data_IF_369834132684
#
_entry.id   IF_369834132684
#
_cell.length_a   1.000
_cell.length_b   1.000
_cell.length_c   1.000
_cell.angle_alpha   90.00
_cell.angle_beta   90.00
_cell.angle_gamma   90.00
#
_symmetry.space_group_name_H-M   'P 1'
#
loop_
_entity.id
_entity.type
_entity.pdbx_description
1 polymer ?
#
# COMPACT_ATOMS: atom_id res chain seq x y z
N UNK A 1 32.75 -5.70 -51.31
CA UNK A 1 31.89 -4.30 -51.09
C UNK A 1 30.26 -5.10 -50.40
N UNK A 2 30.08 -5.29 -49.35
CA UNK A 2 28.81 -5.35 -48.81
C UNK A 2 28.40 -4.09 -48.10
N UNK A 3 27.22 -4.25 -48.16
CA UNK A 3 26.42 -3.02 -47.77
C UNK A 3 26.19 -3.01 -45.95
N UNK A 4 26.17 -2.78 -45.30
CA UNK A 4 25.70 -3.28 -44.01
C UNK A 4 24.50 -1.64 -43.98
N UNK A 5 23.33 -2.22 -43.70
CA UNK A 5 22.48 -1.92 -43.16
C UNK A 5 22.29 -1.63 -41.68
N UNK A 6 22.16 -0.75 -41.19
CA UNK A 6 21.92 -0.59 -39.50
C UNK A 6 20.50 -0.96 -39.37
N UNK A 7 20.47 -2.02 -38.49
CA UNK A 7 19.22 -2.53 -37.80
C UNK A 7 18.55 -1.68 -37.44
N UNK A 8 17.09 -1.17 -37.14
CA UNK A 8 16.60 -0.26 -36.20
C UNK A 8 16.40 -1.56 -35.28
N UNK A 9 17.24 -0.75 -33.70
CA UNK A 9 16.34 -1.78 -32.45
C UNK A 9 15.31 -1.11 -32.32
N UNK A 10 14.11 -1.75 -32.49
CA UNK A 10 12.58 -1.08 -32.11
C UNK A 10 12.38 -2.45 -30.72
N UNK A 11 12.03 -1.75 -29.77
CA UNK A 11 12.16 -2.68 -28.42
C UNK A 11 12.85 -3.53 -27.54
N UNK A 12 13.25 -2.90 -26.45
CA UNK A 12 14.00 -3.57 -25.23
C UNK A 12 13.65 -4.57 -25.11
N UNK A 13 14.37 -5.76 -25.47
CA UNK A 13 14.00 -7.20 -24.60
C UNK A 13 13.48 -7.68 -23.37
N UNK A 14 13.00 -6.85 -22.54
CA UNK A 14 12.66 -6.89 -21.62
C UNK A 14 10.96 -8.18 -21.43
N UNK A 15 11.35 -9.16 -20.78
CA UNK A 15 10.21 -9.87 -20.61
C UNK A 15 8.76 -9.83 -20.13
N UNK A 16 7.66 -9.56 -20.69
CA UNK A 16 5.97 -8.79 -20.21
C UNK A 16 6.27 -8.64 -18.77
N UNK A 17 5.87 -7.68 -18.60
CA UNK A 17 5.75 -7.27 -16.82
C UNK A 17 6.88 -6.93 -16.09
N UNK A 18 8.04 -6.68 -16.92
CA UNK A 18 9.39 -6.15 -16.79
C UNK A 18 9.52 -5.05 -17.05
N UNK A 19 9.82 -3.89 -16.09
CA UNK A 19 9.42 -2.02 -15.95
C UNK A 19 10.78 -1.72 -15.86
N UNK A 20 11.76 -1.31 -16.75
CA UNK A 20 13.32 -0.43 -16.60
C UNK A 20 12.85 0.60 -15.47
N UNK A 21 13.49 0.64 -14.50
CA UNK A 21 13.86 1.61 -13.16
C UNK A 21 14.85 2.89 -13.52
N UNK A 22 15.76 2.76 -14.48
CA UNK A 22 17.03 2.95 -14.48
C UNK A 22 17.10 3.60 -16.00
N UNK A 23 17.33 5.10 -16.26
CA UNK A 23 17.79 5.30 -17.61
C UNK A 23 18.86 5.49 -17.83
N UNK A 24 20.50 4.34 -17.41
CA UNK A 24 21.68 5.28 -17.52
C UNK A 24 22.32 5.47 -18.85
N UNK A 25 21.15 5.79 -20.04
CA UNK A 25 21.93 5.69 -21.40
C UNK A 25 20.77 7.05 -22.16
N UNK A 26 20.47 7.60 -21.40
CA UNK A 26 19.32 9.09 -21.53
C UNK A 26 18.51 8.62 -22.54
N UNK A 27 17.80 7.75 -22.91
CA UNK A 27 17.34 6.91 -24.15
C UNK A 27 16.27 7.18 -23.83
N UNK A 28 15.27 7.26 -22.99
CA UNK A 28 14.09 7.25 -22.83
C UNK A 28 13.32 8.73 -22.14
N UNK A 29 12.37 9.01 -23.26
CA UNK A 29 11.81 9.96 -23.17
C UNK A 29 10.67 10.16 -21.97
N UNK A 30 11.15 10.31 -21.09
CA UNK A 30 10.30 10.46 -19.67
C UNK A 30 10.50 11.27 -18.81
N UNK A 31 9.80 11.92 -17.91
CA UNK A 31 10.55 13.25 -16.77
C UNK A 31 10.72 12.28 -16.16
N UNK A 32 12.41 12.56 -15.90
CA UNK A 32 13.31 12.16 -14.45
C UNK A 32 12.99 13.00 -13.22
N UNK A 33 13.34 12.45 -12.22
CA UNK A 33 13.22 12.94 -11.31
C UNK A 33 14.38 14.49 -11.19
N UNK A 34 13.87 15.38 -10.82
CA UNK A 34 14.81 17.08 -10.82
C UNK A 34 15.44 17.05 -9.53
N UNK A 35 16.37 16.52 -9.18
CA UNK A 35 17.39 16.75 -8.55
C UNK A 35 18.88 16.19 -8.74
N UNK A 36 20.22 16.90 -8.12
CA UNK A 36 21.29 16.67 -8.68
C UNK A 36 21.58 15.46 -8.79
N UNK A 37 21.47 14.15 -7.79
CA UNK A 37 21.60 12.96 -7.97
C UNK A 37 20.53 12.03 -8.31
N UNK A 38 19.35 12.71 -8.78
CA UNK A 38 18.12 11.50 -9.15
C UNK A 38 17.37 11.44 -10.26
N UNK A 39 18.70 12.56 -11.62
CA UNK A 39 18.12 12.43 -13.15
C UNK A 39 18.47 10.99 -13.90
N UNK A 40 18.60 10.04 -12.95
CA UNK A 40 18.70 8.48 -13.79
C UNK A 40 17.35 7.71 -13.58
N UNK A 41 16.00 8.18 -12.89
CA UNK A 41 15.14 7.34 -12.51
C UNK A 41 13.75 7.97 -13.40
N UNK A 42 13.72 6.50 -13.48
CA UNK A 42 12.32 6.67 -14.74
C UNK A 42 11.13 6.58 -13.46
N UNK A 43 9.90 7.68 -13.49
CA UNK A 43 9.00 7.56 -13.11
C UNK A 43 7.92 6.96 -13.21
N UNK A 44 7.49 5.56 -12.79
CA UNK A 44 6.25 4.67 -13.66
C UNK A 44 5.17 4.20 -12.52
N UNK A 45 3.98 5.00 -12.49
CA UNK A 45 3.43 5.72 -13.43
C UNK A 45 3.76 6.98 -13.10
N UNK A 46 3.57 7.84 -14.81
CA UNK A 46 4.15 8.90 -15.06
C UNK A 46 3.61 9.68 -13.67
N UNK A 47 3.71 11.14 -13.21
CA UNK A 47 3.10 11.63 -12.75
C UNK A 47 1.80 12.93 -13.50
N UNK A 48 0.74 12.75 -12.87
CA UNK A 48 -0.20 13.52 -13.17
C UNK A 48 0.34 15.10 -13.08
N UNK A 49 -0.54 15.55 -13.83
CA UNK A 49 0.00 17.72 -13.63
C UNK A 49 -1.28 17.79 -12.71
N UNK A 50 -1.80 16.87 -11.90
CA UNK A 50 -2.51 17.39 -10.73
C UNK A 50 -1.77 17.64 -9.18
N UNK A 51 -2.11 18.88 -8.50
CA UNK A 51 -1.35 18.46 -6.93
C UNK A 51 -1.70 17.53 -5.95
N UNK A 52 -2.86 16.93 -6.42
CA UNK A 52 -3.56 15.49 -5.77
C UNK A 52 -2.91 14.29 -5.52
N UNK A 53 -1.38 14.02 -6.83
CA UNK A 53 -1.12 12.88 -7.24
C UNK A 53 -0.18 12.28 -6.20
N UNK A 54 -0.24 11.50 -5.35
CA UNK A 54 0.69 11.20 -4.53
C UNK A 54 2.24 11.74 -4.80
N UNK A 55 2.49 11.45 -5.95
CA UNK A 55 4.05 11.44 -6.38
C UNK A 55 4.31 12.91 -6.53
N UNK A 56 3.44 13.97 -6.20
CA UNK A 56 3.81 15.33 -6.28
C UNK A 56 3.96 15.87 -4.82
N UNK A 57 3.62 15.09 -3.96
CA UNK A 57 3.54 15.58 -2.08
C UNK A 57 5.26 15.98 -2.10
N UNK A 58 4.87 16.78 -0.95
CA UNK A 58 6.00 17.41 -0.45
C UNK A 58 6.83 16.35 0.65
N UNK A 59 7.72 16.19 0.21
CA UNK A 59 8.57 15.12 1.55
C UNK A 59 8.10 15.17 2.82
N UNK A 60 7.85 16.25 3.47
CA UNK A 60 7.01 16.23 4.76
C UNK A 60 6.24 15.19 4.90
N UNK A 61 4.95 15.28 4.17
CA UNK A 61 3.80 14.57 3.64
C UNK A 61 3.74 13.32 3.64
N UNK A 62 5.00 13.00 2.51
CA UNK A 62 5.56 12.12 2.29
C UNK A 62 5.52 11.07 3.92
N UNK A 63 6.55 11.74 4.49
CA UNK A 63 7.01 11.03 5.61
C UNK A 63 5.92 11.08 6.67
N UNK A 64 5.06 12.39 6.71
CA UNK A 64 3.89 11.42 7.76
C UNK A 64 3.13 10.26 7.36
N UNK A 65 2.56 10.44 5.72
CA UNK A 65 1.66 9.40 5.57
C UNK A 65 2.41 7.87 6.08
N UNK A 66 4.20 7.82 6.00
CA UNK A 66 4.42 6.59 6.19
C UNK A 66 4.84 6.65 7.65
N UNK A 67 5.54 7.55 8.27
CA UNK A 67 4.90 7.67 9.67
C UNK A 67 3.40 7.15 10.21
N UNK A 68 2.27 7.26 9.32
CA UNK A 68 1.01 6.82 9.84
C UNK A 68 0.68 5.21 9.58
N UNK A 69 1.51 4.83 8.51
CA UNK A 69 1.57 3.76 8.10
C UNK A 69 2.39 2.58 9.43
N UNK A 70 3.22 2.73 9.60
CA UNK A 70 4.26 2.43 10.40
C UNK A 70 3.78 2.63 12.04
N UNK A 71 3.16 3.43 12.33
CA UNK A 71 2.55 3.14 13.55
C UNK A 71 1.22 2.25 13.78
N UNK A 72 0.49 2.36 12.82
CA UNK A 72 -0.45 1.37 12.30
C UNK A 72 -0.26 -0.15 13.10
N UNK A 73 0.88 -0.43 11.88
CA UNK A 73 1.63 -1.78 12.08
C UNK A 73 2.18 -2.09 12.90
N UNK A 74 3.11 -1.08 13.53
CA UNK A 74 3.57 -1.62 15.21
C UNK A 74 3.18 -1.79 15.96
N UNK A 75 1.90 -0.75 16.23
CA UNK A 75 0.69 -1.20 17.10
C UNK A 75 -0.41 -2.63 16.99
N UNK A 76 -0.54 -2.78 15.84
CA UNK A 76 -1.42 -3.63 15.61
C UNK A 76 -0.51 -5.25 15.73
N UNK A 77 0.73 -5.09 15.36
CA UNK A 77 1.95 -6.29 15.77
C UNK A 77 2.16 -6.44 17.22
N UNK A 78 2.12 -5.18 18.49
CA UNK A 78 2.23 -5.24 19.57
C UNK A 78 1.52 -6.56 20.20
N UNK A 79 0.17 -6.56 20.26
CA UNK A 79 -0.72 -7.62 20.71
C UNK A 79 -0.01 -9.20 20.67
N UNK A 80 0.48 -9.31 19.29
CA UNK A 80 0.95 -10.15 19.12
C UNK A 80 2.06 -11.07 19.28
N UNK A 81 2.86 -10.14 19.87
CA UNK A 81 4.30 -10.61 20.33
C UNK A 81 4.30 -10.58 22.05
N UNK A 82 2.79 -9.52 22.31
CA UNK A 82 2.93 -9.35 23.81
C UNK A 82 2.55 -10.51 24.58
N UNK A 83 2.09 -11.33 23.60
CA UNK A 83 1.31 -12.53 24.48
C UNK A 83 2.18 -13.05 24.93
N UNK A 84 3.23 -13.78 24.14
CA UNK A 84 4.49 -14.25 25.11
C UNK A 84 5.30 -14.41 26.00
N UNK A 85 5.47 -13.11 26.46
CA UNK A 85 5.92 -12.60 28.12
C UNK A 85 4.76 -13.21 29.18
N UNK A 86 3.19 -12.98 28.38
CA UNK A 86 2.41 -13.90 29.75
C UNK A 86 1.58 -15.09 29.70
N UNK A 87 2.26 -15.58 28.84
CA UNK A 87 1.70 -17.19 28.73
C UNK A 87 1.62 -18.18 29.92
N UNK A 88 2.88 -17.62 30.14
CA UNK A 88 2.68 -18.63 32.00
C UNK A 88 1.72 -18.00 32.76
N UNK A 89 1.03 -16.69 33.44
CA UNK A 89 0.46 -16.51 33.58
C UNK A 89 -1.30 -16.65 33.26
N UNK A 90 -1.17 -16.74 31.90
CA UNK A 90 -2.39 -17.00 30.77
C UNK A 90 -2.87 -18.60 31.03
N UNK A 91 -2.01 -19.50 31.06
CA UNK A 91 -1.93 -20.49 31.58
C UNK A 91 -2.82 -21.33 32.82
N UNK A 92 -2.22 -20.48 33.25
CA UNK A 92 -2.15 -20.58 35.02
C UNK A 92 -3.54 -20.12 35.60
N UNK A 93 -3.92 -19.28 35.01
CA UNK A 93 -5.77 -18.64 34.88
C UNK A 93 -6.66 -18.96 34.45
N UNK A 94 -6.36 -19.41 33.20
CA UNK A 94 -7.55 -20.39 32.40
C UNK A 94 -7.41 -21.68 32.24
N UNK A 95 -6.39 -22.44 32.36
CA UNK A 95 -6.24 -23.83 32.36
C UNK A 95 -5.96 -24.13 30.85
N UNK A 96 -5.68 -23.19 29.86
CA UNK A 96 -4.93 -23.54 28.29
C UNK A 96 -3.68 -24.08 28.16
N UNK A 97 -3.83 -24.63 27.39
CA UNK A 97 -2.51 -26.00 27.16
C UNK A 97 -1.52 -24.57 26.13
N UNK A 98 -0.26 -25.21 26.73
CA UNK A 98 1.06 -24.09 25.47
C UNK A 98 0.44 -24.61 24.43
N UNK A 99 0.19 -26.05 24.01
CA UNK A 99 -0.04 -26.13 22.69
C UNK A 99 -1.71 -25.04 21.88
N UNK A 100 -2.66 -25.39 22.80
CA UNK A 100 -3.74 -24.16 22.33
C UNK A 100 -3.32 -22.97 22.25
N UNK A 101 -2.37 -22.03 23.43
CA UNK A 101 -1.90 -20.98 22.77
C UNK A 101 -1.04 -20.32 21.47
N UNK A 102 -0.36 -21.23 21.46
CA UNK A 102 0.38 -21.27 19.91
C UNK A 102 -0.44 -21.65 18.98
N UNK A 103 -1.04 -22.46 18.91
CA UNK A 103 -2.35 -22.96 17.56
C UNK A 103 -2.81 -21.17 17.72
N UNK A 104 -3.44 -20.79 18.89
CA UNK A 104 -3.87 -19.30 18.28
C UNK A 104 -3.60 -18.53 18.08
N UNK A 105 -2.36 -18.54 18.01
CA UNK A 105 -1.31 -17.66 17.47
C UNK A 105 -1.22 -17.71 16.07
N UNK A 106 -0.50 -18.89 15.60
CA UNK A 106 -0.33 -19.42 14.26
C UNK A 106 -1.70 -18.93 13.79
N UNK A 107 -2.78 -19.39 14.11
CA UNK A 107 -4.28 -18.64 13.28
C UNK A 107 -4.84 -17.50 13.32
N UNK A 108 -4.06 -17.10 14.24
CA UNK A 108 -4.12 -15.32 13.99
C UNK A 108 -3.38 -15.08 12.96
N UNK A 109 -1.54 -15.41 12.84
CA UNK A 109 -1.49 -15.52 11.50
C UNK A 109 -1.56 -15.94 10.16
N UNK A 110 -2.12 -16.68 10.14
CA UNK A 110 -3.05 -17.43 8.99
C UNK A 110 -4.34 -16.15 8.81
N UNK A 111 -4.88 -15.89 9.56
CA UNK A 111 -6.29 -15.00 9.35
C UNK A 111 -5.56 -13.66 9.20
N UNK A 112 -4.49 -13.38 9.53
CA UNK A 112 -3.83 -11.88 8.92
C UNK A 112 -3.80 -11.66 7.71
N UNK A 113 -3.18 -12.74 6.67
CA UNK A 113 -2.50 -13.27 5.45
C UNK A 113 -4.06 -13.13 4.95
N UNK A 114 -5.64 -13.50 5.31
CA UNK A 114 -6.80 -13.59 4.87
C UNK A 114 -7.05 -12.59 4.58
N UNK A 115 -6.90 -11.94 5.84
CA UNK A 115 -7.49 -10.58 5.95
C UNK A 115 -6.79 -9.33 4.82
N UNK A 116 -5.42 -9.51 4.56
CA UNK A 116 -5.29 -8.91 3.36
C UNK A 116 -5.78 -8.84 2.10
N UNK A 117 -6.41 -10.30 1.90
CA UNK A 117 -7.04 -10.72 0.85
C UNK A 117 -8.66 -9.43 0.43
N UNK A 118 -9.25 -9.38 1.43
CA UNK A 118 -10.24 -8.64 2.03
C UNK A 118 -10.31 -7.14 2.39
N UNK A 119 -9.45 -6.71 2.77
CA UNK A 119 -9.05 -5.59 3.40
C UNK A 119 -8.28 -4.84 2.38
N UNK A 120 -7.78 -5.59 1.06
CA UNK A 120 -6.81 -4.66 0.23
C UNK A 120 -8.07 -3.86 -1.56
N UNK A 121 -9.12 -4.73 -1.61
CA UNK A 121 -10.05 -5.05 -2.57
C UNK A 121 -11.38 -3.64 -1.72
N UNK A 122 -11.56 -3.82 -0.14
CA UNK A 122 -11.74 -2.64 0.55
C UNK A 122 -11.16 -1.32 0.33
N UNK A 123 -9.91 -1.01 0.69
CA UNK A 123 -9.47 0.24 0.32
C UNK A 123 -9.25 0.83 -0.82
N UNK A 124 -9.21 0.12 -2.09
CA UNK A 124 -9.08 0.36 -3.16
C UNK A 124 -10.81 1.29 -3.26
N UNK A 125 -12.00 0.51 -3.26
CA UNK A 125 -13.24 0.76 -3.53
C UNK A 125 -13.55 2.41 -2.72
N UNK A 126 -13.51 1.83 -1.33
CA UNK A 126 -13.75 2.68 -0.36
C UNK A 126 -12.52 4.04 0.05
N UNK A 127 -11.40 3.55 -0.30
CA UNK A 127 -10.10 4.38 0.47
C UNK A 127 -9.43 4.03 1.08
N UNK A 128 -8.30 4.63 1.71
CA UNK A 128 -7.60 3.54 2.69
C UNK A 128 -7.11 4.45 3.95
N UNK A 129 -8.03 5.35 4.05
CA UNK A 129 -7.97 5.79 5.80
C UNK A 129 -9.91 5.04 6.56
N UNK A 130 -10.23 4.77 5.92
CA UNK A 130 -11.67 3.65 6.30
C UNK A 130 -11.38 2.88 6.63
N UNK A 131 -10.11 1.94 5.58
CA UNK A 131 -9.57 0.85 5.99
C UNK A 131 -8.97 0.55 7.45
N UNK A 132 -8.12 1.35 7.57
CA UNK A 132 -6.99 1.72 8.43
C UNK A 132 -7.89 2.08 9.95
N UNK A 133 -8.66 3.13 9.88
CA UNK A 133 -9.21 3.13 10.67
C UNK A 133 -10.42 2.30 11.82
N UNK A 134 -11.55 1.24 10.46
CA UNK A 134 -11.99 0.43 10.81
C UNK A 134 -11.59 -0.64 11.23
N UNK A 135 -10.50 -1.03 10.70
CA UNK A 135 -9.38 -2.31 11.20
C UNK A 135 -9.10 -1.73 12.63
N UNK A 136 -8.44 -0.34 13.04
CA UNK A 136 -7.73 -0.16 14.57
C UNK A 136 -9.27 -0.27 15.53
N UNK A 137 -10.33 0.47 15.07
CA UNK A 137 -11.65 0.27 16.09
C UNK A 137 -12.19 -1.22 16.04
N UNK A 138 -12.06 -1.86 15.50
CA UNK A 138 -12.64 -3.83 15.71
C UNK A 138 -11.47 -4.14 16.05
N UNK A 139 -10.04 -4.20 15.98
CA UNK A 139 -8.80 -4.61 16.97
C UNK A 139 -9.15 -4.48 18.55
N UNK A 140 -9.36 -2.84 18.75
CA UNK A 140 -9.54 -2.49 19.75
C UNK A 140 -10.84 -2.56 20.74
N UNK A 141 -12.07 -3.10 19.98
CA UNK A 141 -12.91 -4.31 20.74
C UNK A 141 -12.36 -5.47 20.92
N UNK A 142 -11.54 -5.93 20.18
CA UNK A 142 -11.33 -7.39 19.56
C UNK A 142 -10.60 -7.83 21.13
N UNK A 143 -9.32 -6.17 21.26
CA UNK A 143 -8.53 -6.96 22.39
C UNK A 143 -9.54 -6.34 23.73
N UNK A 144 -9.53 -5.66 23.85
CA UNK A 144 -10.67 -5.19 25.39
C UNK A 144 -11.56 -6.36 25.42
N UNK A 145 -12.36 -7.34 24.67
CA UNK A 145 -12.82 -8.84 24.94
C UNK A 145 -11.94 -9.97 25.59
N UNK A 146 -10.57 -9.64 24.91
CA UNK A 146 -9.52 -10.97 25.13
C UNK A 146 -9.34 -11.43 26.67
N UNK A 147 -9.02 -10.26 27.45
CA UNK A 147 -9.17 -10.69 28.99
C UNK A 147 -10.16 -11.99 29.82
N UNK A 148 -11.43 -11.99 28.99
CA UNK A 148 -12.52 -12.98 29.05
C UNK A 148 -12.69 -13.89 28.32
N UNK A 149 -12.07 -14.14 27.50
CA UNK A 149 -11.54 -15.54 27.09
C UNK A 149 -11.09 -16.20 27.76
N UNK A 150 -11.58 -16.75 28.47
CA UNK A 150 -11.16 -17.58 29.71
C UNK A 150 -11.41 -19.43 28.94
N UNK A 151 -12.02 -19.64 28.00
CA UNK A 151 -12.12 -20.77 27.23
C UNK A 151 -11.02 -21.45 25.90
N UNK A 152 -10.64 -22.24 25.83
CA UNK A 152 -10.07 -22.50 24.07
C UNK A 152 -10.57 -22.22 23.43
N UNK A 153 -11.73 -22.38 22.61
CA UNK A 153 -13.23 -21.89 21.67
C UNK A 153 -13.16 -20.50 22.10
N UNK A 154 -13.37 -19.79 22.96
CA UNK A 154 -13.70 -18.02 23.00
C UNK A 154 -11.98 -17.19 22.91
N UNK A 155 -10.88 -17.99 23.31
CA UNK A 155 -9.31 -17.61 22.87
C UNK A 155 -9.20 -17.74 21.52
N UNK A 156 -9.74 -19.25 20.75
CA UNK A 156 -9.31 -19.34 19.27
C UNK A 156 -10.40 -18.32 18.71
N UNK A 157 -11.49 -18.11 19.03
CA UNK A 157 -12.58 -17.07 18.02
C UNK A 157 -11.94 -15.43 18.19
N UNK A 158 -11.36 -15.13 19.69
CA UNK A 158 -10.65 -13.83 19.88
C UNK A 158 -9.58 -13.83 18.72
N UNK A 159 -8.66 -14.55 18.38
CA UNK A 159 -7.53 -14.77 17.85
C UNK A 159 -7.52 -14.79 16.35
N UNK A 160 -8.85 -15.29 15.63
CA UNK A 160 -9.35 -15.61 14.43
C UNK A 160 -9.87 -14.16 14.01
N UNK A 161 -10.85 -13.61 14.91
CA UNK A 161 -10.73 -11.89 14.80
C UNK A 161 -10.20 -11.36 14.53
N UNK A 162 -9.30 -11.18 15.71
CA UNK A 162 -7.50 -10.18 15.57
C UNK A 162 -7.18 -10.20 14.27
N UNK A 163 -7.06 -11.17 13.76
CA UNK A 163 -6.02 -11.66 12.94
C UNK A 163 -7.04 -11.04 11.58
N UNK A 164 -8.08 -11.33 11.43
CA UNK A 164 -8.80 -10.94 10.20
C UNK A 164 -9.18 -9.41 10.17
N UNK A 165 -9.41 -8.76 11.47
CA UNK A 165 -9.61 -7.02 11.48
C UNK A 165 -8.29 -6.41 11.52
N UNK A 166 -7.35 -6.67 12.06
CA UNK A 166 -6.06 -6.54 12.09
C UNK A 166 -5.42 -6.37 10.89
N UNK A 167 -5.33 -7.34 9.78
CA UNK A 167 -4.52 -7.50 8.68
C UNK A 167 -4.33 -6.19 8.16
N UNK A 168 -3.25 -5.90 7.71
CA UNK A 168 -3.02 -4.57 7.29
C UNK A 168 -2.69 -4.34 5.47
N UNK A 169 -3.09 -3.15 4.92
CA UNK A 169 -3.48 -3.09 3.56
C UNK A 169 -2.02 -2.37 3.15
N UNK A 170 -1.79 -2.87 2.29
CA UNK A 170 -0.49 -2.73 1.21
C UNK A 170 -0.55 -1.60 0.36
N UNK A 171 0.02 -0.39 0.55
CA UNK A 171 -0.18 0.82 -0.44
C UNK A 171 0.93 1.34 -0.66
N UNK A 172 1.82 0.88 -1.40
CA UNK A 172 2.94 2.11 -1.83
C UNK A 172 3.30 1.82 -3.27
N UNK A 173 3.78 2.99 -3.90
CA UNK A 173 4.48 3.38 -5.10
C UNK A 173 5.27 2.24 -5.30
N UNK A 174 5.50 1.87 -6.85
CA UNK A 174 6.44 0.73 -7.25
C UNK A 174 8.16 1.84 -6.81
N UNK A 175 8.62 2.67 -7.32
CA UNK A 175 9.51 3.24 -7.22
C UNK A 175 10.39 3.60 -5.95
N UNK A 176 9.23 4.12 -5.06
CA UNK A 176 10.02 4.22 -3.92
C UNK A 176 9.86 2.93 -2.80
N UNK A 177 9.30 1.87 -2.73
CA UNK A 177 8.69 0.51 -2.53
C UNK A 177 9.78 0.04 -1.48
N UNK A 178 11.31 -0.08 -2.11
CA UNK A 178 11.70 -0.55 -1.36
C UNK A 178 12.53 -0.21 -0.18
N UNK A 179 12.46 1.38 0.45
CA UNK A 179 12.81 2.03 0.96
C UNK A 179 11.79 2.09 1.99
N UNK A 180 10.69 2.20 2.20
CA UNK A 180 9.31 2.34 3.09
C UNK A 180 9.68 0.71 3.27
N UNK A 181 9.67 -0.44 2.67
CA UNK A 181 9.09 -1.63 2.87
C UNK A 181 10.67 -2.17 4.00
N UNK A 182 11.73 -1.55 4.05
CA UNK A 182 12.79 -1.87 5.02
C UNK A 182 12.57 -0.90 5.88
N UNK A 183 11.77 -0.09 5.82
CA UNK A 183 11.41 0.87 7.50
C UNK A 183 10.24 0.07 7.98
N UNK A 184 9.38 -0.34 7.20
CA UNK A 184 8.37 -1.35 7.73
C UNK A 184 9.17 -2.61 8.69
N UNK A 185 10.08 -2.95 7.43
CA UNK A 185 10.36 -4.59 8.25
C UNK A 185 10.97 -4.49 9.85
N UNK A 186 11.77 -3.03 9.58
CA UNK A 186 12.46 -2.84 10.69
C UNK A 186 11.71 -2.32 12.27
N UNK A 187 10.35 -1.92 11.76
CA UNK A 187 9.31 -1.28 12.78
C UNK A 187 9.12 -2.79 13.50
N UNK A 188 8.23 -4.00 12.74
CA UNK A 188 7.86 -5.21 12.88
C UNK A 188 8.87 -5.84 14.01
N UNK A 189 10.33 -6.10 13.03
CA UNK A 189 11.64 -6.41 13.90
C UNK A 189 11.74 -5.86 15.52
N UNK A 190 11.77 -4.56 15.75
CA UNK A 190 11.46 -3.83 16.99
C UNK A 190 10.37 -4.31 17.71
N UNK A 191 9.37 -4.38 17.21
CA UNK A 191 8.16 -4.73 17.82
C UNK A 191 8.14 -6.29 18.35
N UNK A 192 8.87 -7.06 17.49
CA UNK A 192 9.00 -8.50 18.54
C UNK A 192 9.71 -8.53 19.73
N UNK A 193 10.89 -7.66 19.74
CA UNK A 193 11.52 -7.27 20.93
C UNK A 193 10.77 -6.53 22.25
N UNK A 194 10.98 -5.27 21.31
CA UNK A 194 10.00 -3.99 22.28
C UNK A 194 8.39 -5.14 23.22
N UNK A 195 7.63 -5.77 22.43
CA UNK A 195 6.58 -5.55 22.42
C UNK A 195 6.25 -6.70 23.77
N UNK A 196 7.50 -7.68 24.14
CA UNK A 196 7.61 -8.84 25.13
C UNK A 196 8.18 -8.05 26.32
N UNK A 197 9.00 -7.40 25.78
CA UNK A 197 9.72 -6.62 27.66
C UNK A 197 8.67 -5.71 27.92
N UNK A 198 7.81 -4.99 27.18
CA UNK A 198 7.02 -4.28 27.92
C UNK A 198 5.72 -4.99 28.74
N UNK A 199 5.54 -5.97 27.61
CA UNK A 199 4.68 -6.88 28.47
C UNK A 199 4.65 -7.43 29.70
N UNK A 200 6.31 -8.18 29.58
CA UNK A 200 6.74 -8.76 31.41
C UNK A 200 6.62 -7.42 32.12
N UNK A 201 7.15 -6.15 31.86
CA UNK A 201 7.12 -5.38 32.81
C UNK A 201 5.47 -5.23 33.75
N UNK A 202 4.45 -5.10 32.95
CA UNK A 202 3.11 -4.81 33.27
C UNK A 202 2.68 -5.90 33.93
N UNK A 203 2.85 -6.98 33.56
CA UNK A 203 2.04 -7.95 33.95
C UNK A 203 3.35 -8.14 35.63
N UNK A 204 4.14 -7.96 35.84
CA UNK A 204 4.68 -8.07 36.84
C UNK A 204 4.07 -6.86 37.81
N UNK A 205 3.67 -5.84 37.72
CA UNK A 205 3.21 -4.97 38.59
C UNK A 205 1.73 -5.00 38.79
N UNK A 206 0.68 -5.11 37.38
CA UNK A 206 -0.64 -5.30 37.29
C UNK A 206 -1.16 -6.47 36.74
N UNK A 207 -0.35 -7.63 36.32
CA UNK A 207 -0.83 -8.96 36.10
C UNK A 207 -1.40 -9.04 34.51
N UNK A 208 -1.36 -10.71 34.28
CA UNK A 208 -1.74 -10.61 32.69
C UNK A 208 -2.97 -9.90 31.95
N UNK A 209 -4.14 -9.70 32.38
CA UNK A 209 -5.19 -9.27 32.28
C UNK A 209 -4.89 -7.82 31.50
N UNK A 210 -4.71 -7.30 32.52
CA UNK A 210 -3.67 -5.26 32.31
C UNK A 210 -2.43 -5.50 31.17
N UNK A 211 -2.03 -6.76 30.73
CA UNK A 211 -1.05 -6.70 29.75
C UNK A 211 -1.79 -6.03 28.67
N UNK A 212 -3.19 -7.37 28.57
CA UNK A 212 -3.56 -7.24 27.11
C UNK A 212 -4.87 -5.99 27.17
N UNK A 213 -5.06 -5.37 28.29
CA UNK A 213 -5.68 -3.51 28.38
C UNK A 213 -4.87 -2.89 27.51
N UNK A 214 -3.65 -3.16 27.90
CA UNK A 214 -3.03 -2.18 27.70
C UNK A 214 -2.64 -2.06 25.78
N UNK A 215 -2.29 -3.15 25.44
CA UNK A 215 -2.55 -3.72 23.96
C UNK A 215 -3.73 -2.96 23.41
N UNK A 216 -4.66 -2.92 23.59
CA UNK A 216 -6.13 -2.65 23.59
C UNK A 216 -5.72 -1.04 23.33
N UNK A 217 -5.27 -0.39 24.61
CA UNK A 217 -4.97 1.16 24.62
C UNK A 217 -3.58 1.34 23.30
N UNK A 218 -2.93 1.06 23.46
CA UNK A 218 -1.73 1.23 21.99
C UNK A 218 -2.58 1.24 21.04
N UNK A 219 -3.59 0.05 20.50
CA UNK A 219 -4.15 0.25 19.43
C UNK A 219 -5.51 1.84 19.39
N UNK A 220 -5.65 2.11 20.41
CA UNK A 220 -6.37 3.53 20.84
C UNK A 220 -5.45 4.48 20.51
N UNK A 221 -4.74 4.77 20.87
CA UNK A 221 -3.36 5.98 20.58
C UNK A 221 -3.22 5.74 18.79
N UNK A 222 -3.17 4.70 18.27
CA UNK A 222 -3.05 4.68 17.18
C UNK A 222 -3.95 4.95 16.05
N UNK A 223 -5.27 4.40 16.70
CA UNK A 223 -6.81 5.29 16.29
C UNK A 223 -7.09 6.67 15.91
N UNK A 224 -6.41 7.24 17.46
CA UNK A 224 -6.54 8.80 17.71
C UNK A 224 -5.21 9.73 16.56
N UNK A 225 -4.21 8.80 16.45
CA UNK A 225 -3.02 9.37 15.48
C UNK A 225 -2.92 9.35 13.93
N UNK A 226 -3.87 7.91 13.74
CA UNK A 226 -4.51 7.94 12.46
C UNK A 226 -5.25 9.03 12.01
N UNK A 227 -6.34 9.07 12.73
CA UNK A 227 -7.14 9.87 12.85
C UNK A 227 -7.39 11.01 12.41
N UNK A 228 -6.19 11.86 13.49
CA UNK A 228 -5.57 13.08 12.86
C UNK A 228 -4.51 13.35 12.03
N UNK A 229 -3.70 12.13 11.69
CA UNK A 229 -2.35 12.13 10.46
C UNK A 229 -3.06 11.99 9.74
N UNK A 230 -3.59 10.82 9.45
CA UNK A 230 -3.59 10.33 8.15
C UNK A 230 -4.36 10.74 7.22
N UNK A 231 -4.19 11.47 6.40
CA UNK A 231 -4.66 11.80 4.76
C UNK A 231 -5.07 11.13 4.45
N UNK A 232 -6.14 10.56 3.34
CA UNK A 232 -6.64 10.39 2.15
C UNK A 232 -5.78 10.29 0.79
N UNK A 233 -5.42 9.21 0.39
CA UNK A 233 -4.47 8.80 -0.19
C UNK A 233 -4.96 8.23 -1.89
N UNK A 234 -6.56 8.30 -1.69
CA UNK A 234 -6.95 7.85 -2.66
C UNK A 234 -7.38 8.73 -4.10
N UNK A 235 -5.99 8.64 -5.22
CA UNK A 235 -5.95 9.35 -5.95
C UNK A 235 -6.59 9.16 -7.77
N UNK A 236 -7.80 8.90 -7.93
CA UNK A 236 -8.70 8.06 -8.92
C UNK A 236 -7.71 9.17 -9.87
N UNK A 237 -6.90 8.49 -10.21
CA UNK A 237 -6.73 8.80 -12.13
C UNK A 237 -7.16 8.46 -13.09
N UNK A 238 -8.09 9.17 -13.84
CA UNK A 238 -8.57 9.35 -14.84
C UNK A 238 -8.32 8.61 -15.23
N UNK A 239 -8.65 7.10 -16.58
CA UNK A 239 -8.01 6.76 -17.74
C UNK A 239 -7.30 7.54 -18.72
N UNK A 240 -6.62 7.58 -18.77
CA UNK A 240 -6.30 8.42 -20.16
C UNK A 240 -6.90 7.48 -21.26
N UNK A 241 -7.32 8.09 -22.17
CA UNK A 241 -7.56 7.31 -23.36
C UNK A 241 -6.28 7.04 -24.27
N UNK A 242 -6.00 5.61 -24.09
CA UNK A 242 -5.07 4.80 -25.22
C UNK A 242 -4.65 5.69 -26.14
N UNK A 243 -3.54 6.86 -26.67
CA UNK A 243 -3.32 7.19 -27.50
C UNK A 243 -2.83 6.45 -28.20
N UNK A 244 -4.29 5.77 -29.44
CA UNK A 244 -3.12 5.13 -30.18
C UNK A 244 -2.69 5.94 -31.38
N UNK A 245 -1.52 5.54 -31.24
CA UNK A 245 -0.18 6.05 -31.65
C UNK A 245 -0.79 5.93 -33.26
N UNK A 246 -1.54 6.44 -34.09
CA UNK A 246 -1.88 6.65 -34.99
C UNK A 246 -0.49 6.93 -36.37
N UNK A 247 0.13 6.63 -36.87
CA UNK A 247 1.83 6.35 -37.25
C UNK A 247 1.24 6.97 -38.15
N UNK A 248 1.51 8.61 -38.36
CA UNK A 248 1.44 9.26 -39.63
C UNK A 248 2.80 9.43 -39.90
N UNK A 249 2.96 8.15 -40.74
CA UNK A 249 4.33 7.91 -41.41
C UNK A 249 4.14 7.85 -42.74
N UNK A 250 4.05 8.68 -43.68
CA UNK A 250 4.50 9.21 -45.04
C UNK A 250 4.40 7.84 -45.94
N UNK A 251 3.15 7.70 -46.70
CA UNK A 251 3.00 7.24 -47.93
C UNK A 251 3.39 7.66 -49.03
N UNK A 252 4.73 7.26 -49.61
CA UNK A 252 5.66 7.84 -50.71
C UNK A 252 4.38 7.20 -51.92
N UNK A 253 3.68 8.36 -52.38
CA UNK A 253 2.69 8.15 -53.50
C UNK A 253 3.30 8.60 -55.00
N UNK A 254 3.63 7.37 -55.92
CA UNK A 254 4.00 7.47 -57.36
C UNK A 254 3.18 8.12 -58.05
N UNK A 255 3.94 8.95 -58.69
CA UNK A 255 3.71 9.78 -59.94
C UNK A 255 2.60 9.26 -60.96
N UNK A 256 1.48 10.31 -60.46
CA UNK A 256 0.58 10.14 -61.94
C UNK A 256 -0.08 11.43 -62.37
N UNK A 257 -0.02 11.99 -63.46
CA UNK A 257 -0.85 13.34 -63.49
C UNK A 257 -1.67 12.80 -64.60
N UNK A 258 -2.78 13.79 -63.84
CA UNK A 258 -3.89 14.60 -64.97
C UNK A 258 -4.55 15.67 -64.47
N UNK A 259 -4.54 16.46 -65.24
CA UNK A 259 -5.20 17.25 -65.12
C UNK A 259 -6.43 18.14 -64.80
N UNK A 260 -6.96 19.09 -64.44
CA UNK A 260 -8.72 19.70 -64.63
C UNK A 260 -9.37 20.41 -63.74
N UNK A 261 -9.16 21.84 -63.91
CA UNK A 261 -10.49 22.29 -64.03
C UNK A 261 -12.00 22.35 -62.89
N UNK A 262 -12.38 23.31 -62.19
CA UNK A 262 -13.71 23.74 -61.76
C UNK A 262 -14.02 23.10 -60.45
N UNK A 263 -14.50 23.70 -59.44
CA UNK A 263 -15.19 25.18 -59.31
C UNK A 263 -15.96 25.27 -57.78
N UNK A 264 -16.00 26.48 -57.10
CA UNK A 264 -17.12 26.81 -56.76
C UNK A 264 -17.96 25.76 -55.56
N UNK A 265 -18.01 26.14 -54.46
CA UNK A 265 -19.29 25.83 -53.56
C UNK A 265 -19.10 26.04 -52.13
N UNK A 266 -19.94 27.67 -51.20
CA UNK A 266 -19.65 27.80 -50.34
C UNK A 266 -20.84 26.82 -49.18
N UNK A 267 -20.73 26.63 -48.40
CA UNK A 267 -22.06 26.37 -47.53
C UNK A 267 -21.48 26.35 -45.96
N UNK A 268 -21.33 27.10 -44.98
CA UNK A 268 -22.68 27.56 -43.96
C UNK A 268 -22.39 26.38 -43.07
N UNK A 269 -22.13 26.80 -41.08
CA UNK A 269 -22.18 26.63 -40.53
C UNK A 269 -23.66 27.38 -39.63
N UNK A 270 -24.35 26.86 -38.78
CA UNK A 270 -23.97 27.45 -37.52
C UNK A 270 -25.07 26.17 -36.67
N UNK A 271 -25.50 27.03 -35.30
CA UNK A 271 -24.71 26.83 -33.83
C UNK A 271 -25.07 26.07 -32.72
N UNK A 272 -23.72 26.21 -31.70
CA UNK A 272 -24.08 26.32 -30.35
C UNK A 272 -25.45 26.30 -29.55
N UNK A 273 -26.48 25.27 -28.83
CA UNK A 273 -26.49 25.93 -27.44
C UNK A 273 -26.60 24.85 -26.11
N UNK A 274 -26.08 25.49 -25.29
CA UNK A 274 -25.88 25.01 -24.09
C UNK A 274 -27.13 24.86 -23.10
N UNK A 275 -27.05 23.77 -22.61
CA UNK A 275 -28.04 23.94 -20.80
C UNK A 275 -27.01 22.87 -19.82
#
# INVERSE_FOLDING_TARGET
MAHDTPAQTDGDGLPPGTTRLIDVDGSVISKHASGSDEADIILIPRPSEYPEDPLNWTKKRKWLATSCVLVYTVMIAIPSSAVYSVVTPIRKATGLSLSDINNGTGIMFLFYGWGCLIWQPFALQYGKRPAYLASLIANIIILATAPMCTTKHTYLANRILLGLFGAPVESWFAHQRPKYLALYGWGLSMTGKLAPMLSGFINVGMGWKWTLWWCSIFNGIALVYCFLFMEETNYDRPARPVEDSTSTGHATGVREQHNGSDADEKRTLPPTYTH
#
